data_IF_743474127973
#
_entry.id   IF_743474127973
#
_cell.length_a   1.000
_cell.length_b   1.000
_cell.length_c   1.000
_cell.angle_alpha   90.00
_cell.angle_beta   90.00
_cell.angle_gamma   90.00
#
_symmetry.space_group_name_H-M   'P 1'
#
loop_
_entity.id
_entity.type
_entity.pdbx_description
1 polymer ?
#
# COMPACT_ATOMS: atom_id res chain seq x y z
N UNK A 1 40.91 -15.17 -5.83
CA UNK A 1 40.14 -16.86 -6.35
C UNK A 1 38.66 -16.12 -7.04
N UNK A 2 38.64 -16.36 -8.25
CA UNK A 2 37.46 -15.41 -9.08
C UNK A 2 35.79 -16.73 -8.56
N UNK A 3 35.16 -16.03 -7.85
CA UNK A 3 33.70 -16.86 -7.96
C UNK A 3 33.69 -16.85 -8.97
N UNK A 4 33.52 -17.98 -10.13
CA UNK A 4 32.55 -17.66 -11.65
C UNK A 4 31.19 -18.11 -11.20
N UNK A 5 30.45 -17.25 -11.08
CA UNK A 5 29.36 -17.22 -10.80
C UNK A 5 28.64 -17.98 -12.18
N UNK A 6 28.22 -19.34 -11.89
CA UNK A 6 27.46 -19.74 -13.62
C UNK A 6 26.52 -19.52 -13.20
N UNK A 7 26.52 -18.49 -14.62
CA UNK A 7 24.72 -18.29 -15.17
C UNK A 7 24.04 -19.45 -15.15
N UNK A 8 22.69 -19.84 -14.42
CA UNK A 8 22.10 -20.66 -14.92
C UNK A 8 21.24 -20.27 -16.24
N UNK A 9 21.18 -21.21 -17.47
CA UNK A 9 20.24 -21.21 -18.46
C UNK A 9 18.43 -21.37 -17.61
N UNK A 10 17.67 -20.57 -18.66
CA UNK A 10 16.69 -20.19 -18.52
C UNK A 10 15.86 -21.35 -17.69
N UNK A 11 16.24 -22.77 -18.12
CA UNK A 11 15.04 -23.53 -18.32
C UNK A 11 15.24 -24.50 -16.54
N UNK A 12 17.05 -24.25 -16.49
CA UNK A 12 17.59 -24.10 -14.85
C UNK A 12 16.94 -23.79 -14.06
N UNK A 13 16.87 -22.05 -14.04
CA UNK A 13 16.49 -21.49 -13.31
C UNK A 13 14.36 -21.56 -13.20
N UNK A 14 14.13 -21.79 -14.03
CA UNK A 14 12.22 -22.34 -14.22
C UNK A 14 12.37 -23.34 -13.21
N UNK A 15 13.36 -24.63 -13.25
CA UNK A 15 13.55 -25.70 -11.86
C UNK A 15 13.84 -25.27 -10.52
N UNK A 16 14.09 -24.64 -10.67
CA UNK A 16 15.25 -24.08 -9.44
C UNK A 16 14.27 -23.31 -8.56
N UNK A 17 12.95 -22.43 -9.39
CA UNK A 17 12.04 -21.29 -8.81
C UNK A 17 10.81 -22.24 -8.46
N UNK A 18 10.50 -23.29 -9.32
CA UNK A 18 9.48 -24.61 -9.02
C UNK A 18 9.92 -24.92 -7.31
N UNK A 19 10.74 -25.62 -7.40
CA UNK A 19 11.66 -25.96 -5.94
C UNK A 19 11.64 -25.18 -4.95
N UNK A 20 12.12 -24.01 -5.27
CA UNK A 20 11.67 -22.88 -4.22
C UNK A 20 10.33 -22.96 -3.96
N UNK A 21 9.55 -22.43 -4.79
CA UNK A 21 7.93 -22.04 -4.58
C UNK A 21 7.53 -23.36 -3.74
N UNK A 22 7.68 -24.36 -4.10
CA UNK A 22 6.87 -25.52 -3.19
C UNK A 22 7.39 -25.56 -1.76
N UNK A 23 8.08 -24.94 -1.20
CA UNK A 23 8.77 -24.89 -0.25
C UNK A 23 8.49 -24.13 1.06
N UNK A 24 7.59 -23.16 0.90
CA UNK A 24 7.20 -22.65 1.96
C UNK A 24 7.64 -21.00 1.99
N UNK A 25 7.45 -20.04 2.78
CA UNK A 25 7.72 -19.20 2.86
C UNK A 25 8.86 -18.12 2.77
N UNK A 26 10.09 -19.28 3.66
CA UNK A 26 11.07 -18.89 3.10
C UNK A 26 12.05 -18.81 1.54
N UNK A 27 11.07 -19.67 0.88
CA UNK A 27 11.31 -19.99 -0.43
C UNK A 27 10.99 -19.20 -1.47
N UNK A 28 9.72 -17.80 -0.80
CA UNK A 28 9.54 -17.15 -1.94
C UNK A 28 10.54 -15.88 -1.87
N UNK A 29 11.39 -15.59 -0.40
CA UNK A 29 12.65 -14.77 -1.01
C UNK A 29 13.47 -15.49 -2.15
N UNK A 30 13.27 -16.93 -2.18
CA UNK A 30 14.67 -17.97 -2.94
C UNK A 30 13.85 -17.51 -4.13
N UNK A 31 12.92 -18.15 -4.65
CA UNK A 31 12.37 -17.94 -5.84
C UNK A 31 12.14 -16.83 -6.35
N UNK A 32 11.82 -15.69 -5.98
CA UNK A 32 12.11 -14.09 -6.23
C UNK A 32 13.45 -13.80 -6.97
N UNK A 33 14.46 -14.32 -6.19
CA UNK A 33 16.06 -14.18 -6.56
C UNK A 33 16.21 -15.00 -7.65
N UNK A 34 15.96 -15.77 -7.78
CA UNK A 34 16.03 -16.74 -9.02
C UNK A 34 15.43 -15.99 -10.06
N UNK A 35 13.57 -15.47 -10.05
CA UNK A 35 13.17 -14.92 -11.19
C UNK A 35 14.04 -13.41 -11.72
N UNK A 36 14.77 -12.98 -10.50
CA UNK A 36 15.10 -11.52 -10.62
C UNK A 36 16.39 -11.73 -11.16
N UNK A 37 17.49 -12.78 -11.38
CA UNK A 37 18.66 -13.24 -11.58
C UNK A 37 18.14 -13.65 -13.07
N UNK A 38 17.10 -14.54 -13.22
CA UNK A 38 16.66 -14.68 -14.43
C UNK A 38 16.40 -13.29 -15.63
N UNK A 39 15.68 -12.33 -15.02
CA UNK A 39 15.36 -11.37 -15.72
C UNK A 39 16.56 -10.41 -15.73
N UNK A 40 17.77 -10.31 -15.30
CA UNK A 40 18.82 -9.28 -15.17
C UNK A 40 19.64 -9.75 -16.16
N UNK A 41 19.79 -11.29 -16.77
CA UNK A 41 20.19 -12.04 -17.74
C UNK A 41 19.79 -11.72 -18.82
N UNK A 42 18.51 -11.83 -19.03
CA UNK A 42 17.47 -11.56 -20.31
C UNK A 42 15.97 -10.99 -19.60
N UNK A 43 15.84 -9.57 -19.79
CA UNK A 43 14.19 -9.34 -19.45
C UNK A 43 13.08 -10.07 -20.16
N UNK A 44 13.07 -10.76 -21.67
CA UNK A 44 12.41 -11.77 -22.33
C UNK A 44 12.54 -13.05 -21.27
N UNK A 45 12.97 -13.43 -20.15
CA UNK A 45 12.86 -14.95 -19.87
C UNK A 45 11.64 -14.20 -18.70
N UNK A 46 10.90 -13.16 -18.57
CA UNK A 46 9.77 -13.71 -18.07
C UNK A 46 8.46 -13.72 -18.71
N UNK A 47 8.49 -13.62 -19.66
CA UNK A 47 7.51 -14.75 -20.70
C UNK A 47 7.73 -16.53 -20.86
N UNK A 48 9.26 -16.59 -20.69
CA UNK A 48 9.27 -18.10 -19.99
C UNK A 48 8.58 -18.72 -19.02
N UNK A 49 9.04 -17.57 -17.69
CA UNK A 49 8.21 -18.23 -16.34
C UNK A 49 7.00 -18.01 -16.14
N UNK A 50 6.14 -16.87 -16.97
CA UNK A 50 4.93 -16.74 -17.27
C UNK A 50 4.29 -17.88 -17.43
N UNK A 51 4.73 -18.07 -18.56
CA UNK A 51 4.44 -19.11 -19.26
C UNK A 51 4.52 -20.75 -18.80
N UNK A 52 5.64 -20.70 -17.76
CA UNK A 52 5.86 -22.38 -17.13
C UNK A 52 5.26 -22.59 -15.94
N UNK A 53 4.73 -21.78 -15.62
CA UNK A 53 3.41 -21.09 -14.12
C UNK A 53 2.35 -20.54 -15.12
N UNK A 54 1.63 -20.56 -15.66
CA UNK A 54 0.11 -19.96 -15.88
C UNK A 54 -0.53 -20.74 -15.31
N UNK A 55 -0.67 -22.04 -14.71
CA UNK A 55 -1.72 -22.55 -13.95
C UNK A 55 -1.70 -22.20 -12.47
N UNK A 56 -0.36 -21.69 -12.24
CA UNK A 56 -0.11 -21.93 -10.99
C UNK A 56 0.00 -20.50 -9.76
N UNK A 57 0.55 -19.69 -11.15
CA UNK A 57 1.09 -18.02 -10.81
C UNK A 57 -0.08 -16.89 -11.62
N UNK A 58 -0.97 -16.58 -11.12
CA UNK A 58 -1.58 -15.68 -11.99
C UNK A 58 -0.33 -14.20 -12.18
N UNK A 59 -0.66 -13.75 -13.95
CA UNK A 59 0.26 -12.45 -14.36
C UNK A 59 0.62 -11.07 -13.61
N UNK A 60 -0.92 -11.29 -12.67
CA UNK A 60 -0.39 -9.94 -11.93
C UNK A 60 0.35 -10.46 -10.97
N UNK A 61 1.10 -11.54 -10.17
CA UNK A 61 1.64 -11.77 -9.04
C UNK A 61 3.44 -11.72 -9.65
N UNK A 62 3.83 -11.81 -10.85
CA UNK A 62 5.11 -11.63 -11.67
C UNK A 62 5.77 -10.56 -10.61
N UNK A 63 4.97 -9.05 -10.81
CA UNK A 63 5.49 -7.96 -10.14
C UNK A 63 5.91 -7.88 -8.70
N UNK A 64 4.81 -9.02 -7.96
CA UNK A 64 5.52 -8.59 -6.77
C UNK A 64 6.66 -10.01 -6.58
N UNK A 65 6.89 -11.08 -7.16
CA UNK A 65 8.22 -11.94 -7.10
C UNK A 65 9.36 -10.68 -7.68
N UNK A 66 9.14 -9.89 -8.23
CA UNK A 66 10.27 -8.73 -9.30
C UNK A 66 10.52 -7.99 -7.68
N UNK A 67 9.73 -7.00 -7.46
CA UNK A 67 9.64 -6.30 -5.99
C UNK A 67 10.10 -7.28 -4.82
N UNK A 68 10.07 -8.28 -4.23
CA UNK A 68 10.42 -9.35 -3.13
C UNK A 68 12.09 -9.17 -3.41
N UNK A 69 12.47 -10.32 -4.63
CA UNK A 69 13.57 -10.42 -5.01
C UNK A 69 14.54 -9.07 -5.43
N UNK A 70 14.21 -7.75 -5.63
CA UNK A 70 14.94 -6.45 -5.45
C UNK A 70 14.98 -6.03 -4.13
N UNK A 71 13.97 -6.45 -3.25
CA UNK A 71 14.23 -5.73 -1.99
C UNK A 71 13.01 -3.97 -1.94
N UNK A 72 12.53 -4.69 -2.49
CA UNK A 72 11.53 -3.43 -3.18
C UNK A 72 10.30 -3.77 -2.50
N UNK A 73 10.02 -4.50 -2.06
CA UNK A 73 8.55 -5.09 -1.15
C UNK A 73 8.60 -6.34 -0.09
N UNK A 74 8.34 -6.22 1.29
CA UNK A 74 8.72 -7.20 2.19
C UNK A 74 7.83 -8.88 1.48
N UNK A 75 8.38 -10.08 1.74
CA UNK A 75 7.63 -11.31 1.18
C UNK A 75 6.40 -11.06 2.13
N UNK A 76 6.36 -10.92 3.19
CA UNK A 76 5.04 -11.09 3.63
C UNK A 76 4.16 -10.06 3.24
N UNK A 77 4.13 -9.03 2.65
CA UNK A 77 3.30 -8.24 1.96
C UNK A 77 2.83 -9.02 0.48
N UNK A 78 3.55 -9.83 0.03
CA UNK A 78 2.77 -10.53 -1.03
C UNK A 78 2.18 -11.68 -0.85
N UNK A 79 2.46 -12.07 -0.04
CA UNK A 79 1.93 -13.10 0.96
C UNK A 79 0.15 -12.84 1.37
N UNK A 80 0.02 -11.59 1.29
CA UNK A 80 -1.16 -11.06 2.19
C UNK A 80 -0.99 -10.81 3.71
N UNK A 81 0.52 -11.15 4.58
CA UNK A 81 0.72 -10.82 5.61
C UNK A 81 0.03 -9.30 6.31
N UNK A 82 -0.75 -8.49 5.24
CA UNK A 82 -1.40 -7.69 6.14
C UNK A 82 -2.53 -7.67 5.36
N UNK A 83 -3.62 -7.73 6.06
CA UNK A 83 -5.00 -8.24 5.37
C UNK A 83 -5.81 -6.89 4.97
N UNK A 84 -5.73 -5.81 5.53
CA UNK A 84 -5.86 -4.64 5.37
C UNK A 84 -4.91 -3.69 3.96
N UNK A 85 -6.25 -3.72 2.28
CA UNK A 85 -5.50 -3.56 1.14
C UNK A 85 -4.93 -1.66 1.06
N UNK A 86 -5.51 -0.50 2.20
CA UNK A 86 -4.45 0.31 2.29
C UNK A 86 -3.44 0.38 3.19
N UNK A 87 -3.31 -0.43 4.42
CA UNK A 87 -2.24 -0.30 4.66
C UNK A 87 -1.19 -1.04 4.13
N UNK A 88 -1.48 -2.43 3.35
CA UNK A 88 -0.59 -2.71 2.47
C UNK A 88 0.11 -1.53 1.72
N UNK A 89 -0.92 -1.09 1.34
CA UNK A 89 -0.61 -0.04 -0.46
C UNK A 89 0.90 1.42 0.84
N UNK A 90 0.12 1.77 1.96
CA UNK A 90 1.03 2.07 2.95
C UNK A 90 2.74 2.16 2.99
N UNK A 91 3.03 0.70 3.65
CA UNK A 91 3.66 -0.14 3.91
C UNK A 91 4.55 -0.14 2.69
N UNK A 92 3.41 -0.74 1.81
CA UNK A 92 4.97 -0.78 0.27
C UNK A 92 5.72 -0.28 -0.25
N UNK A 93 4.79 1.32 0.17
CA UNK A 93 5.82 2.48 -0.34
C UNK A 93 7.21 2.83 0.50
N UNK A 94 7.13 2.26 1.54
CA UNK A 94 7.90 2.53 2.54
C UNK A 94 9.45 1.80 1.92
N UNK A 95 10.88 2.66 2.20
CA UNK A 95 12.06 1.55 2.00
C UNK A 95 12.05 0.43 2.88
N UNK A 96 12.73 -0.79 1.91
CA UNK A 96 12.62 -2.30 2.91
C UNK A 96 12.77 -2.41 3.90
N UNK A 97 14.01 -1.67 4.73
CA UNK A 97 14.36 -1.70 5.81
C UNK A 97 13.21 -1.34 6.82
N UNK A 98 12.08 -0.10 6.71
CA UNK A 98 11.19 0.23 7.37
C UNK A 98 9.93 -1.06 7.41
N UNK A 99 9.91 -1.30 5.89
CA UNK A 99 8.88 -2.84 5.91
C UNK A 99 9.55 -4.08 7.15
N UNK A 100 10.99 -3.84 6.89
CA UNK A 100 11.19 -5.10 7.69
C UNK A 100 10.96 -5.10 9.29
N UNK A 101 11.26 -3.54 9.57
CA UNK A 101 11.00 -3.55 11.26
C UNK A 101 9.77 -3.68 11.47
N UNK A 102 9.00 -2.73 10.79
CA UNK A 102 7.47 -3.21 10.77
C UNK A 102 6.88 -4.51 10.73
N UNK A 103 7.19 -5.31 10.08
CA UNK A 103 7.26 -7.14 9.85
C UNK A 103 7.70 -7.82 11.12
N UNK A 104 8.72 -6.88 11.90
CA UNK A 104 9.38 -8.02 13.47
C UNK A 104 8.67 -6.83 14.01
N UNK A 105 7.27 -6.33 14.03
CA UNK A 105 6.99 -5.49 15.16
C UNK A 105 7.29 -4.63 15.92
N UNK A 106 8.26 -4.07 15.16
CA UNK A 106 9.02 -2.71 16.06
C UNK A 106 7.86 -1.62 16.21
N UNK A 107 7.78 -1.01 17.10
CA UNK A 107 6.84 0.03 17.57
C UNK A 107 7.41 1.55 17.14
N UNK A 108 6.68 2.26 16.83
CA UNK A 108 7.07 3.52 16.60
C UNK A 108 6.31 4.73 16.98
N UNK A 109 7.05 6.09 17.07
CA UNK A 109 6.14 6.78 17.89
C UNK A 109 4.95 7.14 17.46
N UNK A 110 3.87 8.05 17.78
CA UNK A 110 2.37 8.46 17.89
C UNK A 110 2.31 9.62 18.22
N UNK A 111 2.16 10.41 17.75
CA UNK A 111 1.28 11.56 18.71
C UNK A 111 -0.14 11.69 18.87
N UNK A 112 -0.42 11.77 20.02
CA UNK A 112 -1.96 11.73 20.36
C UNK A 112 -2.69 13.05 20.45
N UNK A 113 -4.24 12.94 20.07
CA UNK A 113 -4.85 14.58 19.65
C UNK A 113 -4.65 15.79 21.20
N UNK A 114 -4.47 15.01 22.14
CA UNK A 114 -4.15 15.31 23.32
C UNK A 114 -2.67 15.97 23.80
N UNK A 115 -1.88 15.64 22.71
CA UNK A 115 -0.39 16.13 22.51
C UNK A 115 0.54 14.71 23.47
N UNK A 116 0.14 13.72 23.93
CA UNK A 116 0.69 12.52 24.30
C UNK A 116 1.35 11.84 23.18
N UNK A 117 2.57 11.03 23.87
CA UNK A 117 3.46 9.94 22.44
C UNK A 117 3.27 8.83 23.30
N UNK A 118 2.94 8.22 22.24
CA UNK A 118 2.53 6.57 22.31
C UNK A 118 3.57 5.57 21.36
N UNK A 119 3.89 4.70 21.92
CA UNK A 119 4.58 3.70 20.91
C UNK A 119 3.81 3.00 20.75
N UNK A 120 3.63 2.56 19.36
CA UNK A 120 2.72 1.64 18.07
C UNK A 120 2.94 0.95 17.50
N UNK A 121 2.48 -0.33 17.25
CA UNK A 121 2.83 -1.09 16.48
C UNK A 121 2.16 -0.88 15.42
N UNK A 122 2.73 -0.62 14.08
CA UNK A 122 1.62 -0.07 12.80
C UNK A 122 0.80 -1.40 11.94
N UNK A 123 0.87 -2.91 12.65
CA UNK A 123 0.23 -4.17 12.36
C UNK A 123 -0.87 -3.95 12.74
N UNK A 124 -0.92 -3.12 14.43
CA UNK A 124 -2.70 -2.79 15.24
C UNK A 124 -2.62 -1.77 14.57
N UNK A 125 -2.18 -0.76 14.30
CA UNK A 125 -2.38 0.44 14.19
C UNK A 125 -3.73 0.57 13.21
N UNK A 126 -4.46 1.65 13.21
CA UNK A 126 -5.80 2.25 12.33
C UNK A 126 -5.38 3.13 11.26
N UNK A 127 -5.93 3.07 10.16
CA UNK A 127 -5.61 3.81 8.69
C UNK A 127 -5.12 4.77 9.42
N UNK A 128 -6.00 5.64 9.86
CA UNK A 128 -5.54 7.17 9.88
C UNK A 128 -4.37 7.37 10.98
N UNK A 129 -4.02 6.35 12.03
CA UNK A 129 -2.69 6.41 12.38
C UNK A 129 -1.86 6.35 11.79
N UNK A 130 -1.96 5.48 10.49
CA UNK A 130 -0.67 5.00 9.60
C UNK A 130 -0.87 5.99 9.00
N UNK A 131 -1.58 6.17 8.55
CA UNK A 131 -1.90 8.06 7.61
C UNK A 131 -0.82 9.10 7.90
N UNK A 132 -0.64 9.23 9.40
CA UNK A 132 -0.22 9.95 10.42
C UNK A 132 1.08 9.59 10.33
N UNK A 133 1.23 8.19 10.32
CA UNK A 133 2.78 7.92 10.76
C UNK A 133 3.67 8.05 9.58
N UNK A 134 3.15 7.12 8.33
CA UNK A 134 3.91 7.30 7.03
C UNK A 134 3.64 8.52 6.09
N UNK A 135 4.72 8.78 5.73
CA UNK A 135 4.54 9.77 4.70
C UNK A 135 5.79 9.30 3.23
N UNK A 136 4.50 8.71 2.15
CA UNK A 136 4.73 8.04 1.47
C UNK A 136 6.13 6.90 1.48
N UNK A 137 7.16 7.51 1.72
CA UNK A 137 8.78 7.15 1.85
C UNK A 137 9.67 6.84 2.67
N UNK A 138 8.74 7.23 4.01
CA UNK A 138 9.58 7.43 5.19
C UNK A 138 8.26 7.45 6.61
N UNK A 139 8.87 7.20 7.66
CA UNK A 139 8.09 7.49 9.01
C UNK A 139 8.47 9.04 9.88
N UNK A 140 7.09 9.38 9.46
CA UNK A 140 7.33 10.92 10.31
C UNK A 140 7.58 10.60 11.82
N UNK A 141 8.60 11.43 12.09
CA UNK A 141 8.95 11.75 13.70
C UNK A 141 7.60 12.87 14.07
N UNK A 142 7.77 13.19 15.11
CA UNK A 142 7.09 14.07 15.94
C UNK A 142 6.20 14.69 15.42
N UNK A 143 7.78 15.87 15.39
CA UNK A 143 7.43 17.28 14.75
C UNK A 143 6.76 16.84 13.28
N UNK A 144 7.21 16.42 12.58
CA UNK A 144 6.51 15.68 11.10
C UNK A 144 4.80 15.46 11.28
N UNK A 145 4.62 14.89 12.78
CA UNK A 145 3.79 14.13 12.59
C UNK A 145 2.13 15.41 13.24
N UNK A 146 3.44 16.59 13.57
CA UNK A 146 2.29 17.79 14.43
C UNK A 146 2.32 18.11 13.52
N UNK A 147 2.62 18.78 12.35
CA UNK A 147 2.97 19.37 10.81
C UNK A 147 1.73 18.77 10.30
N UNK A 148 1.56 17.92 9.86
CA UNK A 148 0.54 16.89 9.87
C UNK A 148 -0.76 17.26 10.09
N UNK A 149 -0.57 17.35 11.23
CA UNK A 149 -1.96 17.26 12.06
C UNK A 149 -3.10 18.61 12.34
N UNK A 150 -1.58 19.66 12.25
CA UNK A 150 -1.74 20.96 11.69
C UNK A 150 -2.44 21.51 10.15
N UNK A 151 -1.80 20.81 9.45
CA UNK A 151 -2.64 20.61 8.29
C UNK A 151 -3.65 20.20 7.71
N UNK A 152 -4.01 18.81 8.24
CA UNK A 152 -5.33 18.35 8.13
C UNK A 152 -6.35 19.54 9.14
N UNK A 153 -6.03 20.03 10.01
CA UNK A 153 -6.73 20.66 10.76
C UNK A 153 -7.14 21.95 9.85
N UNK A 154 -6.64 22.54 9.43
CA UNK A 154 -6.14 23.70 8.11
C UNK A 154 -7.29 23.42 7.25
N UNK A 155 -7.03 22.47 6.92
CA UNK A 155 -7.72 21.70 5.29
C UNK A 155 -9.32 21.80 6.16
N UNK A 156 -9.54 20.84 6.97
CA UNK A 156 -10.72 21.08 7.31
C UNK A 156 -11.52 22.36 7.56
N UNK A 157 -10.83 23.07 8.23
CA UNK A 157 -11.46 24.45 8.57
C UNK A 157 -11.59 25.61 7.64
N UNK A 158 -11.00 25.11 6.40
CA UNK A 158 -11.24 25.70 4.52
C UNK A 158 -12.44 24.98 4.36
N UNK A 159 -12.33 23.50 4.62
CA UNK A 159 -13.89 23.24 3.92
C UNK A 159 -14.79 23.77 4.53
N UNK A 160 -15.06 23.92 6.15
CA UNK A 160 -16.43 24.83 6.33
C UNK A 160 -16.65 26.20 6.26
N UNK A 161 -15.58 26.60 6.16
CA UNK A 161 -15.79 28.04 5.66
C UNK A 161 -16.04 28.42 4.16
N UNK A 162 -15.74 27.35 3.60
CA UNK A 162 -16.15 27.57 2.05
C UNK A 162 -17.80 27.06 1.52
N UNK A 163 -18.59 28.14 1.11
CA UNK A 163 -20.10 27.91 0.54
C UNK A 163 -20.78 26.91 1.01
N UNK A 164 -21.70 27.50 1.73
CA UNK A 164 -23.08 26.19 2.05
C UNK A 164 -23.00 25.33 0.84
N UNK A 165 -22.81 24.20 0.97
CA UNK A 165 -22.56 23.07 -0.38
C UNK A 165 -23.63 22.61 0.15
N UNK A 166 -25.03 22.67 -1.19
CA UNK A 166 -25.99 22.75 -0.97
C UNK A 166 -25.98 21.28 -1.54
N UNK A 167 -26.64 20.15 -0.28
CA UNK A 167 -26.82 18.83 -0.68
C UNK A 167 -27.12 17.94 -1.25
N UNK A 168 -27.42 18.90 -2.57
CA UNK A 168 -27.98 18.95 -3.93
C UNK A 168 -27.70 19.58 -4.97
N UNK A 169 -27.96 19.30 -5.90
CA UNK A 169 -27.95 19.97 -7.49
C UNK A 169 -28.82 20.17 -8.15
N UNK A 170 -29.56 21.44 -8.76
CA UNK A 170 -30.49 21.08 -9.91
C UNK A 170 -29.85 21.47 -11.14
N UNK A 171 -30.02 21.03 -12.06
CA UNK A 171 -29.79 20.80 -13.77
C UNK A 171 -30.61 20.25 -14.31
N UNK A 172 -31.04 21.42 -15.73
CA UNK A 172 -32.10 20.98 -16.38
C UNK A 172 -33.68 20.39 -15.98
N UNK A 173 -33.90 20.94 -14.69
CA UNK A 173 -34.83 20.61 -14.06
C UNK A 173 -35.21 19.43 -13.26
N UNK A 174 -33.74 19.06 -13.38
CA UNK A 174 -34.09 17.63 -12.37
C UNK A 174 -33.05 17.81 -11.31
N UNK A 175 -33.57 17.47 -10.21
CA UNK A 175 -32.64 17.53 -8.57
C UNK A 175 -31.85 15.93 -8.58
N UNK A 176 -30.26 16.18 -8.37
CA UNK A 176 -29.54 15.19 -8.01
C UNK A 176 -28.93 15.30 -6.42
N UNK A 177 -29.68 14.28 -5.79
CA UNK A 177 -28.58 14.55 -4.29
C UNK A 177 -27.53 13.81 -4.27
N UNK A 178 -26.71 14.11 -3.32
CA UNK A 178 -25.46 13.46 -2.52
C UNK A 178 -25.51 12.51 -2.35
N UNK A 179 -24.72 11.10 -2.40
CA UNK A 179 -25.58 10.04 -1.78
C UNK A 179 -25.09 10.19 -0.44
N UNK A 180 -25.89 9.61 0.87
CA UNK A 180 -25.69 9.37 1.86
C UNK A 180 -26.25 10.72 2.37
N UNK A 181 -26.95 11.67 2.20
CA UNK A 181 -27.30 13.00 2.53
C UNK A 181 -28.82 13.12 2.69
N UNK A 182 -29.03 13.18 4.16
CA UNK A 182 -30.72 13.58 4.46
C UNK A 182 -30.95 14.92 4.20
N UNK A 183 -31.53 15.35 3.74
CA UNK A 183 -32.39 16.70 3.99
C UNK A 183 -33.30 17.23 5.64
N UNK A 184 -32.89 18.66 5.79
CA UNK A 184 -33.46 18.83 6.85
C UNK A 184 -35.02 19.58 6.14
N UNK A 185 -35.99 19.80 7.16
CA UNK A 185 -37.21 20.62 6.64
C UNK A 185 -36.78 21.89 6.07
N UNK A 186 -35.79 22.81 6.60
CA UNK A 186 -35.10 23.85 6.01
C UNK A 186 -34.98 24.21 4.93
N UNK A 187 -33.98 22.78 4.28
CA UNK A 187 -33.42 22.61 3.17
C UNK A 187 -34.74 22.34 2.42
N UNK A 188 -35.54 21.16 2.49
CA UNK A 188 -36.66 21.13 1.62
C UNK A 188 -37.66 22.13 1.29
N UNK A 189 -37.55 23.03 2.07
CA UNK A 189 -38.61 24.20 1.85
C UNK A 189 -37.67 24.91 0.82
N UNK A 190 -36.18 25.61 0.69
CA UNK A 190 -35.37 26.22 0.18
C UNK A 190 -35.20 25.66 -1.11
N UNK A 191 -35.56 24.24 -1.35
CA UNK A 191 -35.38 23.12 -2.57
C UNK A 191 -36.58 23.71 -3.41
N UNK A 192 -37.88 23.69 -2.56
CA UNK A 192 -39.28 23.55 -3.34
C UNK A 192 -39.33 25.29 -3.89
N UNK A 193 -38.73 26.22 -3.52
CA UNK A 193 -38.86 27.73 -3.57
C UNK A 193 -37.54 27.53 -5.18
N UNK A 194 -36.72 27.07 -5.17
CA UNK A 194 -35.30 26.95 -6.29
C UNK A 194 -36.48 26.47 -7.13
N UNK A 195 -36.91 25.56 -7.30
CA UNK A 195 -38.07 24.53 -8.57
C UNK A 195 -39.39 25.36 -9.15
#
# INVERSE_FOLDING_TARGET
MTNQTTSLTVSESIDAFRDAFQKGIDSIVEASRIYVAALDENPRNADAFQDAFADSIPSSAWSGFEAVGRKWMHPKLLMGGMSDRKKATAVKRLPYSMQERIFSRERFPFLCADGETLQIDIMEATHDQIAQICDGSAIRNIASQRAYIEAQRAASATESTGAEVMPYTIKEGKVRFRRGVSLTRVEIKRLLQEM
#
